data_IF_148366289743
#
_entry.id   IF_148366289743
#
_cell.length_a   1.000
_cell.length_b   1.000
_cell.length_c   1.000
_cell.angle_alpha   90.00
_cell.angle_beta   90.00
_cell.angle_gamma   90.00
#
_symmetry.space_group_name_H-M   'P 1'
#
loop_
_entity.id
_entity.type
_entity.pdbx_description
1 polymer ?
#
# COMPACT_ATOMS: atom_id res chain seq x y z
N UNK A 1 2.30 1.19 21.73
CA UNK A 1 3.26 1.99 21.62
C UNK A 1 2.44 3.47 21.55
N UNK A 2 3.43 4.72 22.24
CA UNK A 2 2.41 5.91 22.05
C UNK A 2 2.06 7.06 20.91
N UNK A 3 1.09 7.18 20.89
CA UNK A 3 0.48 7.78 19.42
C UNK A 3 1.41 8.76 19.34
N UNK A 4 2.47 8.91 18.17
CA UNK A 4 3.21 10.15 18.38
C UNK A 4 2.18 11.48 17.94
N UNK A 5 2.07 12.25 18.19
CA UNK A 5 1.67 13.74 17.59
C UNK A 5 2.16 14.44 16.70
N UNK A 6 1.84 15.52 15.99
CA UNK A 6 2.22 16.54 15.04
C UNK A 6 3.14 17.76 16.41
N UNK A 7 3.83 18.34 15.63
CA UNK A 7 4.88 19.12 16.49
C UNK A 7 3.50 20.50 16.27
N UNK A 8 3.05 20.52 15.44
CA UNK A 8 2.39 21.81 14.88
C UNK A 8 0.68 21.01 15.49
N UNK A 9 -0.10 21.79 16.57
CA UNK A 9 -1.35 21.12 17.37
C UNK A 9 -2.56 21.42 16.43
N UNK A 10 -2.32 22.18 14.73
CA UNK A 10 -3.64 22.52 13.73
C UNK A 10 -2.96 20.90 12.89
N UNK A 11 -2.05 20.37 12.30
CA UNK A 11 -1.64 19.67 11.70
C UNK A 11 -2.67 18.34 11.55
N UNK A 12 -3.48 17.86 12.84
CA UNK A 12 -4.41 16.63 13.15
C UNK A 12 -5.68 17.36 11.75
N UNK A 13 -6.42 18.50 12.39
CA UNK A 13 -7.13 19.10 11.94
C UNK A 13 -7.17 19.45 10.55
N UNK A 14 -5.86 19.62 10.09
CA UNK A 14 -5.97 20.12 8.47
C UNK A 14 -5.70 18.37 8.10
N UNK A 15 -4.76 17.04 8.53
CA UNK A 15 -4.93 15.86 8.04
C UNK A 15 -6.42 15.57 8.01
N UNK A 16 -7.42 15.55 8.87
CA UNK A 16 -9.10 15.61 8.79
C UNK A 16 -9.50 16.01 8.13
N UNK A 17 -9.21 17.19 7.75
CA UNK A 17 -10.03 17.84 6.36
C UNK A 17 -9.52 17.56 5.22
N UNK A 18 -8.22 17.15 4.91
CA UNK A 18 -7.66 16.37 3.85
C UNK A 18 -8.41 15.23 3.92
N UNK A 19 -7.93 14.06 4.75
CA UNK A 19 -8.67 13.00 4.58
C UNK A 19 -10.04 13.35 4.14
N UNK A 20 -11.04 13.91 4.56
CA UNK A 20 -12.61 14.21 4.37
C UNK A 20 -12.84 14.39 3.08
N UNK A 21 -11.77 15.29 1.90
CA UNK A 21 -11.68 15.63 0.96
C UNK A 21 -11.49 14.26 -0.13
N UNK A 22 -10.28 13.60 0.46
CA UNK A 22 -9.97 12.56 -0.16
C UNK A 22 -10.68 11.13 -0.30
N UNK A 23 -11.39 10.64 0.92
CA UNK A 23 -12.81 10.03 0.89
C UNK A 23 -13.78 10.08 -0.16
N UNK A 24 -14.07 11.32 -0.36
CA UNK A 24 -15.48 11.56 -1.32
C UNK A 24 -14.65 11.34 -2.98
N UNK A 25 -13.40 11.46 -3.11
CA UNK A 25 -12.75 10.89 -4.34
C UNK A 25 -12.28 9.46 -4.56
N UNK A 26 -11.42 9.20 -3.95
CA UNK A 26 -10.94 7.80 -3.84
C UNK A 26 -11.74 6.80 -2.90
N UNK A 27 -12.55 7.02 -2.09
CA UNK A 27 -13.11 6.21 -1.85
C UNK A 27 -12.45 5.49 -0.90
N UNK A 28 -12.76 3.68 -1.22
CA UNK A 28 -11.76 2.60 -0.40
C UNK A 28 -10.45 2.23 -0.59
N UNK A 29 -9.90 2.95 -1.99
CA UNK A 29 -8.70 3.48 -2.51
C UNK A 29 -7.81 4.16 -1.73
N UNK A 30 -8.19 4.82 -1.02
CA UNK A 30 -7.57 5.63 0.10
C UNK A 30 -6.86 4.59 1.70
N UNK A 31 -5.75 4.83 1.66
CA UNK A 31 -5.79 3.89 2.50
C UNK A 31 -5.16 4.46 3.75
N UNK A 32 -4.20 5.38 3.90
CA UNK A 32 -4.04 6.24 4.95
C UNK A 32 -3.10 7.33 4.30
N UNK A 33 -3.17 8.84 5.59
CA UNK A 33 -2.19 10.25 5.42
C UNK A 33 -0.97 9.72 6.40
N UNK A 34 0.13 10.72 5.35
CA UNK A 34 1.11 10.75 7.02
C UNK A 34 1.85 11.94 6.49
N UNK A 35 1.49 12.19 7.73
CA UNK A 35 2.45 13.78 8.32
C UNK A 35 3.54 13.32 8.15
N UNK A 36 4.45 13.97 7.55
CA UNK A 36 5.81 14.37 8.01
C UNK A 36 6.40 15.66 7.70
N UNK A 37 7.57 15.81 7.38
CA UNK A 37 8.51 17.14 7.62
C UNK A 37 8.59 18.04 8.46
N UNK A 38 8.67 19.18 8.69
CA UNK A 38 9.23 19.89 9.60
C UNK A 38 8.09 20.50 10.34
N UNK A 39 6.67 20.49 10.02
CA UNK A 39 5.16 21.12 10.86
C UNK A 39 4.90 19.94 11.68
N UNK A 40 5.34 18.42 11.02
CA UNK A 40 5.02 16.92 11.91
C UNK A 40 6.10 16.12 12.51
N UNK A 41 7.61 17.11 12.62
CA UNK A 41 8.85 16.72 13.62
C UNK A 41 9.08 17.68 14.26
N UNK A 42 8.95 19.05 13.81
CA UNK A 42 9.45 20.08 14.49
C UNK A 42 10.24 20.99 13.80
N UNK A 43 10.48 22.49 14.42
CA UNK A 43 11.67 23.18 13.70
C UNK A 43 10.86 23.55 12.21
N UNK A 44 9.52 24.24 12.57
CA UNK A 44 9.07 24.66 11.28
C UNK A 44 8.98 26.44 11.73
N UNK A 45 8.95 27.10 10.38
CA UNK A 45 8.41 28.52 10.87
C UNK A 45 7.28 28.79 10.41
N UNK A 46 6.43 30.37 10.69
CA UNK A 46 5.05 30.56 10.16
C UNK A 46 4.92 30.33 8.76
N UNK A 47 6.07 30.35 7.95
CA UNK A 47 5.78 30.02 6.28
C UNK A 47 6.08 28.71 6.07
N UNK A 48 6.23 27.85 7.01
CA UNK A 48 6.11 26.32 6.46
C UNK A 48 5.04 25.68 6.21
N UNK A 49 5.33 24.77 5.52
CA UNK A 49 4.25 23.97 4.56
C UNK A 49 3.89 22.66 5.26
N UNK A 50 2.85 22.03 5.34
CA UNK A 50 2.39 20.91 5.72
C UNK A 50 2.74 20.28 4.47
N UNK A 51 3.49 19.22 5.22
CA UNK A 51 4.11 18.01 4.05
C UNK A 51 3.16 16.91 4.19
N UNK A 52 2.61 16.39 3.36
CA UNK A 52 1.39 15.03 3.27
C UNK A 52 1.49 13.88 2.52
N UNK A 53 1.69 12.53 2.87
CA UNK A 53 2.34 11.26 2.19
C UNK A 53 0.60 10.87 1.59
N UNK A 54 0.20 10.75 0.89
CA UNK A 54 -1.13 9.89 0.26
C UNK A 54 -0.69 8.26 0.47
N UNK A 55 -0.88 7.73 0.85
CA UNK A 55 -0.84 5.96 0.92
C UNK A 55 -1.97 5.59 -0.14
N UNK A 56 -2.15 5.11 -1.18
CA UNK A 56 -3.15 4.58 -1.97
C UNK A 56 -3.12 3.63 -2.73
N UNK A 57 -3.43 2.56 -3.14
CA UNK A 57 -4.05 1.35 -4.14
C UNK A 57 -4.60 1.87 -5.30
N UNK A 58 -4.57 2.70 -5.95
CA UNK A 58 -5.13 3.02 -7.68
C UNK A 58 -4.34 2.97 -8.35
N UNK A 59 -4.11 3.83 -9.43
CA UNK A 59 -2.72 4.37 -9.87
C UNK A 59 -2.38 5.63 -9.68
N UNK A 60 -1.25 5.89 -10.26
CA UNK A 60 -0.14 7.49 -9.39
C UNK A 60 -0.94 8.46 -9.98
N UNK A 61 -1.49 8.07 -11.23
CA UNK A 61 -2.54 9.80 -12.05
C UNK A 61 -3.75 9.72 -11.24
N UNK A 62 -4.30 8.46 -10.81
CA UNK A 62 -5.61 9.10 -10.14
C UNK A 62 -5.08 9.64 -8.67
N UNK A 63 -3.61 9.24 -7.75
CA UNK A 63 -3.31 9.58 -6.79
C UNK A 63 -3.53 11.02 -6.95
N UNK A 64 -2.50 11.26 -7.58
CA UNK A 64 -1.44 12.64 -7.98
C UNK A 64 -3.09 13.56 -8.21
N UNK A 65 -3.52 13.35 -9.18
CA UNK A 65 -4.97 13.92 -9.45
C UNK A 65 -5.99 14.46 -7.56
N UNK A 66 -6.36 13.66 -7.83
CA UNK A 66 -7.11 13.29 -6.20
C UNK A 66 -6.36 14.70 -4.64
N UNK A 67 -4.97 14.13 -5.10
CA UNK A 67 -4.20 15.03 -3.79
C UNK A 67 -4.03 16.19 -4.41
N UNK A 68 -3.97 16.64 -5.37
CA UNK A 68 -3.61 17.89 -5.71
C UNK A 68 -5.28 18.87 -5.20
N UNK A 69 -5.90 18.14 -6.06
CA UNK A 69 -7.57 18.41 -5.63
C UNK A 69 -8.04 18.79 -4.15
N UNK A 70 -7.27 17.90 -2.99
CA UNK A 70 -7.61 17.90 -2.14
C UNK A 70 -6.63 18.55 -1.52
N UNK A 71 -5.45 19.22 -1.69
CA UNK A 71 -4.46 20.14 -1.06
C UNK A 71 -4.61 21.52 -1.69
N UNK A 72 -5.33 21.63 -2.92
CA UNK A 72 -6.32 22.76 -3.40
C UNK A 72 -7.20 23.38 -2.29
N UNK A 73 -8.18 22.40 -2.68
CA UNK A 73 -9.63 22.60 -1.89
C UNK A 73 -8.91 23.10 -0.14
N UNK A 74 -7.85 22.34 0.29
CA UNK A 74 -7.65 22.57 2.07
C UNK A 74 -7.08 24.11 1.71
N UNK A 75 -5.87 24.16 1.15
CA UNK A 75 -5.19 25.08 1.51
C UNK A 75 -6.10 26.70 0.66
N UNK A 76 -6.96 26.45 -0.20
CA UNK A 76 -7.65 27.30 -0.11
C UNK A 76 -8.88 27.86 1.12
N UNK A 77 -9.16 27.08 1.71
CA UNK A 77 -10.45 27.06 2.65
C UNK A 77 -9.43 27.65 4.10
N UNK A 78 -8.87 27.03 4.41
CA UNK A 78 -7.84 27.33 5.60
C UNK A 78 -6.70 28.26 5.43
N UNK A 79 -6.56 28.79 4.03
CA UNK A 79 -5.02 30.03 3.58
C UNK A 79 -3.92 29.49 4.08
N UNK A 80 -3.35 28.44 4.34
CA UNK A 80 -2.44 27.11 4.40
C UNK A 80 -1.59 26.81 3.29
N UNK A 81 -0.29 26.64 2.85
CA UNK A 81 -0.16 25.55 1.75
C UNK A 81 0.12 24.45 2.51
N UNK A 82 -0.17 23.47 1.80
CA UNK A 82 -0.14 21.82 1.86
C UNK A 82 0.43 21.37 0.69
N UNK A 83 1.80 20.75 1.24
CA UNK A 83 2.29 19.90 -0.27
C UNK A 83 2.14 18.78 -0.03
N UNK A 84 1.02 17.74 -1.17
CA UNK A 84 1.00 16.38 -1.03
C UNK A 84 2.10 15.55 -2.14
N UNK A 85 2.47 14.50 -1.11
CA UNK A 85 3.20 13.82 -2.40
C UNK A 85 1.95 11.97 -2.22
N UNK A 86 2.10 11.33 -3.37
CA UNK A 86 1.45 10.64 -3.69
C UNK A 86 2.47 9.10 -3.76
N UNK A 87 2.20 7.68 -2.58
CA UNK A 87 2.79 6.74 -2.91
C UNK A 87 1.98 5.02 -2.28
N UNK A 88 1.82 4.51 -4.11
CA UNK A 88 1.23 3.25 -3.43
C UNK A 88 1.81 2.63 -2.14
N UNK A 89 0.77 2.13 -1.48
CA UNK A 89 1.11 1.03 -0.18
C UNK A 89 1.70 0.26 -0.11
N UNK A 90 1.80 -0.39 -1.87
CA UNK A 90 2.94 -1.80 -1.79
C UNK A 90 4.26 -1.01 -1.17
N UNK A 91 4.56 0.42 -2.40
CA UNK A 91 5.90 0.70 -2.36
C UNK A 91 6.15 1.18 -0.90
N UNK A 92 5.19 1.82 -0.07
CA UNK A 92 5.81 2.17 1.22
C UNK A 92 5.80 1.07 2.34
N UNK A 93 5.05 0.01 1.90
CA UNK A 93 5.23 -0.90 2.85
C UNK A 93 6.56 -1.74 2.33
N UNK A 94 7.43 -1.68 1.01
CA UNK A 94 8.39 -2.44 0.41
C UNK A 94 9.80 -1.35 1.01
N UNK A 95 9.84 -0.20 1.72
CA UNK A 95 10.29 0.40 2.14
C UNK A 95 11.45 0.64 0.80
N UNK A 96 11.03 1.04 -0.83
CA UNK A 96 11.53 1.10 -1.66
C UNK A 96 12.19 2.70 -2.02
N UNK A 97 11.88 3.59 -0.92
CA UNK A 97 12.37 4.92 -1.08
C UNK A 97 13.20 5.83 0.19
N UNK A 98 13.81 6.19 0.29
CA UNK A 98 14.00 7.14 1.62
C UNK A 98 12.92 7.85 2.17
N UNK A 99 12.01 8.14 1.62
CA UNK A 99 10.67 8.44 1.95
C UNK A 99 10.17 7.36 2.89
N UNK A 100 9.99 6.75 2.08
CA UNK A 100 8.86 5.41 2.50
C UNK A 100 9.72 4.96 4.38
N UNK A 101 11.00 4.83 4.36
CA UNK A 101 11.82 4.61 5.48
C UNK A 101 11.73 5.85 6.19
N UNK A 102 11.86 7.62 6.07
CA UNK A 102 11.83 7.96 7.06
C UNK A 102 10.35 8.05 7.39
N UNK A 103 9.31 7.91 6.70
CA UNK A 103 7.73 8.32 6.86
C UNK A 103 7.25 6.99 7.79
N UNK A 104 8.01 5.98 7.67
CA UNK A 104 8.05 4.43 8.53
C UNK A 104 8.44 5.11 9.96
N UNK A 105 9.45 5.42 10.08
CA UNK A 105 10.08 5.44 10.95
C UNK A 105 9.86 6.67 12.21
N UNK A 106 9.28 7.52 11.79
CA UNK A 106 8.92 9.19 11.79
C UNK A 106 7.60 9.47 11.76
N UNK A 107 6.96 9.24 10.72
CA UNK A 107 6.14 9.83 10.34
C UNK A 107 4.68 9.15 11.29
N UNK A 108 3.85 9.79 11.37
CA UNK A 108 2.26 9.88 11.55
C UNK A 108 1.56 9.52 11.21
N UNK A 109 0.89 7.83 11.17
CA UNK A 109 0.07 7.56 10.25
C UNK A 109 -1.09 7.65 10.52
N UNK A 110 -2.17 7.97 10.01
CA UNK A 110 -4.05 8.52 10.15
C UNK A 110 -4.58 7.53 9.53
N UNK A 111 -5.38 6.63 9.46
CA UNK A 111 -5.49 5.32 9.01
C UNK A 111 -7.45 6.05 8.50
N UNK A 112 -7.59 6.09 7.62
CA UNK A 112 -8.79 5.84 6.85
C UNK A 112 -10.15 5.37 7.72
N UNK A 113 -9.63 3.92 7.65
CA UNK A 113 -10.66 3.36 8.53
C UNK A 113 -10.13 2.80 9.92
N UNK A 114 -9.63 3.44 10.67
CA UNK A 114 -9.29 3.18 12.32
C UNK A 114 -8.36 2.21 12.40
N UNK A 115 -7.73 1.89 11.79
CA UNK A 115 -6.34 1.27 11.43
C UNK A 115 -6.05 -0.57 11.01
N UNK A 116 -7.08 -0.55 10.05
CA UNK A 116 -6.55 -2.02 9.67
C UNK A 116 -6.38 -1.66 7.64
N UNK A 117 -5.37 -1.04 7.71
CA UNK A 117 -4.90 -0.82 5.72
C UNK A 117 -4.86 -1.93 5.37
N UNK A 118 -4.49 -2.94 6.19
CA UNK A 118 -4.06 -4.63 5.59
C UNK A 118 -4.71 -5.50 5.01
N UNK A 119 -6.51 -5.28 5.24
CA UNK A 119 -7.02 -6.10 4.56
C UNK A 119 -7.53 -6.11 2.99
N UNK A 120 -7.31 -4.40 2.35
CA UNK A 120 -7.76 -3.95 1.16
C UNK A 120 -6.18 -5.13 0.50
N UNK A 121 -5.02 -4.43 1.35
CA UNK A 121 -4.02 -5.15 0.65
C UNK A 121 -3.52 -6.20 0.54
N UNK A 122 -4.00 -7.23 1.61
CA UNK A 122 -3.43 -8.77 1.70
C UNK A 122 -5.04 -8.98 0.20
N UNK A 123 -6.04 -8.64 0.01
CA UNK A 123 -6.89 -9.04 -1.03
C UNK A 123 -6.39 -8.44 -2.27
N UNK A 124 -5.61 -7.79 -2.15
CA UNK A 124 -4.67 -7.23 -3.86
C UNK A 124 -3.65 -7.99 -3.81
N UNK A 125 -2.88 -8.31 -2.73
CA UNK A 125 -1.78 -9.46 -3.03
C UNK A 125 -2.27 -10.73 -3.10
N UNK A 126 -3.53 -11.13 -2.99
CA UNK A 126 -3.76 -12.70 -2.88
C UNK A 126 -4.55 -13.08 -4.54
N UNK A 127 -5.15 -11.98 -4.71
CA UNK A 127 -5.33 -11.30 -6.69
C UNK A 127 -4.64 -11.67 -7.28
N UNK A 128 -4.00 -10.79 -7.04
CA UNK A 128 -2.11 -11.26 -7.60
C UNK A 128 -1.72 -12.59 -7.63
N UNK A 129 -1.73 -13.47 -6.57
CA UNK A 129 -1.04 -14.61 -7.03
C UNK A 129 -2.13 -15.17 -7.32
N UNK A 130 -2.86 -15.57 -7.16
CA UNK A 130 -3.99 -15.77 -8.01
C UNK A 130 -3.91 -15.87 -9.63
N UNK A 131 -3.56 -14.88 -10.14
CA UNK A 131 -3.22 -14.57 -11.19
C UNK A 131 -1.99 -14.92 -11.86
N UNK A 132 -1.23 -15.49 -11.13
CA UNK A 132 0.30 -16.15 -11.17
C UNK A 132 0.27 -17.78 -10.89
N UNK A 133 -0.74 -18.03 -10.51
CA UNK A 133 -1.08 -19.41 -10.26
C UNK A 133 -2.01 -19.78 -11.58
N UNK A 134 -2.62 -19.70 -12.07
CA UNK A 134 -3.76 -19.29 -13.42
C UNK A 134 -2.81 -18.97 -14.71
N UNK A 135 -1.67 -18.39 -14.26
CA UNK A 135 -0.45 -18.57 -15.55
C UNK A 135 0.70 -19.83 -15.48
N UNK A 136 0.53 -20.22 -14.56
CA UNK A 136 1.40 -21.59 -14.16
C UNK A 136 0.96 -22.45 -14.68
N UNK A 137 -1.01 -22.54 -14.11
CA UNK A 137 -1.29 -23.80 -14.66
C UNK A 137 -1.30 -23.01 -16.63
N UNK A 138 -1.39 -22.64 -16.78
CA UNK A 138 -1.18 -22.41 -18.68
C UNK A 138 -0.19 -22.57 -19.06
N UNK A 139 0.81 -22.64 -18.38
CA UNK A 139 2.34 -23.01 -18.86
C UNK A 139 2.23 -24.47 -19.25
N UNK A 140 1.77 -25.17 -17.49
CA UNK A 140 1.79 -26.52 -17.35
C UNK A 140 1.42 -27.27 -18.32
N UNK A 141 0.23 -26.96 -18.77
CA UNK A 141 -0.60 -27.86 -20.07
C UNK A 141 0.77 -27.62 -21.30
N UNK A 142 1.21 -26.46 -21.62
CA UNK A 142 2.09 -26.27 -22.41
C UNK A 142 3.94 -26.84 -22.70
N UNK A 143 4.03 -27.28 -20.95
CA UNK A 143 5.09 -28.53 -21.01
C UNK A 143 5.96 -27.19 -20.94
N UNK A 144 6.04 -25.83 -20.49
CA UNK A 144 7.08 -24.57 -20.53
C UNK A 144 7.36 -24.81 -18.58
N UNK A 145 8.43 -25.74 -18.35
CA UNK A 145 8.72 -26.21 -17.17
C UNK A 145 9.11 -25.35 -16.31
N UNK A 146 9.81 -24.28 -17.31
CA UNK A 146 10.58 -23.16 -16.18
C UNK A 146 10.08 -22.22 -15.86
N UNK A 147 8.93 -21.92 -16.62
CA UNK A 147 8.00 -20.42 -16.67
C UNK A 147 7.05 -21.36 -15.39
N UNK A 148 6.53 -22.60 -15.48
CA UNK A 148 5.86 -23.11 -14.66
C UNK A 148 6.43 -22.97 -12.49
N UNK A 149 7.73 -23.14 -13.02
CA UNK A 149 7.94 -22.94 -11.22
C UNK A 149 8.30 -21.48 -11.49
N UNK A 150 9.08 -20.54 -11.99
CA UNK A 150 8.70 -19.14 -12.13
C UNK A 150 7.45 -19.06 -11.66
N UNK A 151 6.32 -18.66 -12.14
CA UNK A 151 5.05 -18.37 -11.76
C UNK A 151 4.05 -18.74 -10.00
N UNK A 152 4.91 -19.92 -10.10
CA UNK A 152 3.88 -20.81 -8.97
C UNK A 152 5.00 -20.36 -7.83
N UNK A 153 6.28 -20.50 -7.55
CA UNK A 153 6.89 -19.59 -6.69
C UNK A 153 6.35 -18.17 -6.31
N UNK A 154 6.25 -17.57 -7.41
CA UNK A 154 5.43 -16.07 -7.03
C UNK A 154 4.21 -16.43 -6.78
N UNK A 155 3.34 -16.93 -6.92
CA UNK A 155 2.18 -17.48 -6.41
C UNK A 155 2.77 -17.54 -4.94
N UNK A 156 3.05 -18.56 -4.74
CA UNK A 156 3.47 -18.55 -2.82
C UNK A 156 4.17 -17.31 -2.36
N UNK A 157 4.82 -16.81 -2.74
CA UNK A 157 5.58 -15.65 -2.16
C UNK A 157 4.83 -14.74 -1.35
N UNK A 158 3.87 -14.13 -2.59
CA UNK A 158 2.72 -13.28 -2.49
C UNK A 158 1.65 -13.74 -1.48
N UNK A 159 1.22 -14.89 -1.52
CA UNK A 159 0.07 -15.63 -0.84
C UNK A 159 1.11 -15.68 0.93
N UNK A 160 2.51 -16.00 1.20
CA UNK A 160 2.53 -15.77 2.42
C UNK A 160 3.24 -14.83 2.48
N UNK A 161 3.16 -13.36 2.16
CA UNK A 161 3.86 -12.64 2.29
C UNK A 161 2.79 -11.71 3.75
N UNK A 162 3.78 -11.92 5.28
CA UNK A 162 3.40 -11.52 6.60
C UNK A 162 2.40 -10.17 6.44
N UNK A 163 2.38 -9.42 5.68
CA UNK A 163 1.42 -7.90 5.82
C UNK A 163 -0.01 -8.62 5.44
N UNK A 164 -0.21 -9.91 5.52
CA UNK A 164 -1.82 -10.48 5.05
C UNK A 164 -2.14 -10.64 6.34
N UNK A 165 -2.15 -10.55 7.42
CA UNK A 165 -2.75 -11.22 8.36
C UNK A 165 -4.44 -11.54 8.56
N UNK A 166 -5.14 -11.25 7.24
CA UNK A 166 -6.26 -11.55 6.98
C UNK A 166 -6.70 -12.80 5.46
N UNK A 167 -7.29 -13.79 6.00
CA UNK A 167 -7.13 -14.42 4.98
C UNK A 167 -6.53 -16.04 4.26
N UNK A 168 -6.55 -16.62 5.59
CA UNK A 168 -5.54 -17.36 6.20
C UNK A 168 -6.21 -18.92 4.83
N UNK A 169 -7.42 -18.99 4.80
CA UNK A 169 -7.90 -20.22 4.49
C UNK A 169 -7.77 -19.90 2.62
N UNK A 170 -7.78 -19.21 1.83
CA UNK A 170 -7.71 -18.51 0.37
C UNK A 170 -5.92 -18.68 0.56
N UNK A 171 -5.58 -18.16 1.15
CA UNK A 171 -3.78 -17.92 0.57
C UNK A 171 -3.08 -19.36 0.57
N UNK A 172 -3.52 -19.99 2.11
CA UNK A 172 -3.84 -21.36 1.92
C UNK A 172 -3.80 -22.41 0.86
N UNK A 173 -4.89 -22.02 0.23
CA UNK A 173 -5.63 -22.51 -1.06
C UNK A 173 -4.61 -22.65 -2.25
N UNK A 174 -4.19 -21.44 -2.23
CA UNK A 174 -3.16 -20.44 -3.49
C UNK A 174 -2.07 -21.46 -3.33
N UNK A 175 -1.70 -21.60 -2.07
CA UNK A 175 -0.01 -22.10 -1.69
C UNK A 175 -0.47 -23.98 -1.91
N UNK A 176 -1.22 -24.26 -1.64
CA UNK A 176 -1.34 -26.34 -1.53
C UNK A 176 -1.60 -26.39 -3.08
N UNK A 177 -2.35 -25.57 -3.62
CA UNK A 177 -2.07 -25.48 -5.46
C UNK A 177 -1.08 -25.35 -6.49
N UNK A 178 -0.26 -24.35 -5.69
CA UNK A 178 1.17 -24.02 -6.11
C UNK A 178 2.40 -25.49 -6.30
N UNK A 179 2.03 -25.67 -4.77
CA UNK A 179 2.83 -27.10 -4.10
C UNK A 179 2.49 -28.18 -4.95
N UNK A 180 1.14 -28.87 -5.40
CA UNK A 180 0.87 -29.40 -5.98
C UNK A 180 1.30 -29.50 -7.53
N UNK A 181 0.98 -28.08 -7.93
CA UNK A 181 2.06 -28.13 -9.74
C UNK A 181 3.36 -27.95 -9.62
N UNK A 182 4.17 -27.74 -8.67
CA UNK A 182 5.67 -27.81 -8.53
C UNK A 182 5.68 -29.14 -8.44
N UNK A 183 5.15 -30.29 -7.47
CA UNK A 183 5.42 -31.26 -7.21
C UNK A 183 5.02 -32.34 -8.47
N UNK A 184 4.01 -31.69 -9.34
CA UNK A 184 4.06 -32.84 -10.79
C UNK A 184 4.87 -32.19 -11.41
N UNK A 185 5.75 -31.07 -11.70
CA UNK A 185 6.75 -30.78 -12.35
C UNK A 185 8.06 -32.05 -12.26
N UNK A 186 8.26 -31.88 -11.05
CA UNK A 186 9.07 -32.27 -10.33
C UNK A 186 9.21 -34.05 -10.76
N UNK A 187 7.91 -34.42 -10.52
CA UNK A 187 7.96 -35.85 -11.03
C UNK A 187 7.85 -36.36 -12.48
N UNK A 188 7.27 -35.17 -13.69
CA UNK A 188 8.13 -35.31 -14.83
C UNK A 188 9.47 -35.32 -15.70
N UNK A 189 10.39 -34.62 -14.60
CA UNK A 189 11.16 -34.92 -15.00
C UNK A 189 12.14 -35.37 -14.26
N UNK A 190 11.85 -36.18 -13.22
CA UNK A 190 12.56 -37.74 -13.27
C UNK A 190 12.22 -39.21 -13.83
N UNK A 191 11.21 -38.36 -14.77
CA UNK A 191 11.68 -39.81 -15.84
C UNK A 191 12.20 -39.40 -17.23
#
# INVERSE_FOLDING_TARGET
MSRRKPADPRFEAIIKRFMDVIRGVLGDKAVAVVAFGSRAWGGYRDGSDYDILLLHRCSEDEAVEAAAEAAFTVSTELSIPIEPVTMSIYRFLGLDSELARTCMDKGIIYFFDGGRPYRGVALDLLSLAEEYLDMARALYERGMVRGVIDMAYNAIELAINPKAELGVEDAKAVMETAEAILKAVRSRLSR
#
